data_IF_538429764387
#
_entry.id   IF_538429764387
#
_cell.length_a   1.000
_cell.length_b   1.000
_cell.length_c   1.000
_cell.angle_alpha   90.00
_cell.angle_beta   90.00
_cell.angle_gamma   90.00
#
_symmetry.space_group_name_H-M   'P 1'
#
loop_
_entity.id
_entity.type
_entity.pdbx_description
1 polymer ?
#
# COMPACT_ATOMS: atom_id res chain seq x y z
N UNK A 1 16.23 -24.98 5.06
CA UNK A 1 15.49 -24.86 3.56
C UNK A 1 14.49 -23.28 3.80
N UNK A 2 15.03 -22.03 3.21
CA UNK A 2 13.25 -21.27 3.26
C UNK A 2 12.02 -22.17 2.79
N UNK A 3 10.87 -21.78 4.09
CA UNK A 3 9.85 -21.84 3.75
C UNK A 3 9.33 -21.56 2.44
N UNK A 4 9.09 -21.75 1.14
CA UNK A 4 8.91 -20.94 0.13
C UNK A 4 7.13 -20.56 0.04
N UNK A 5 6.87 -19.71 0.49
CA UNK A 5 5.39 -19.28 0.37
C UNK A 5 4.16 -20.01 -0.61
N UNK A 6 4.84 -19.78 -1.85
CA UNK A 6 4.33 -19.48 -3.22
C UNK A 6 3.55 -21.50 -2.90
N UNK A 7 5.05 -22.56 -2.19
CA UNK A 7 4.78 -23.93 -2.49
C UNK A 7 3.59 -24.56 -1.65
N UNK A 8 3.21 -23.77 -0.67
CA UNK A 8 2.01 -23.93 0.41
C UNK A 8 0.55 -23.32 0.03
N UNK A 9 0.84 -22.88 -1.38
CA UNK A 9 -0.26 -22.32 -2.09
C UNK A 9 -1.36 -23.10 -2.78
N UNK A 10 -2.68 -23.10 -2.96
CA UNK A 10 -3.21 -23.89 -3.77
C UNK A 10 -2.82 -23.44 -5.29
N UNK A 11 -2.95 -24.55 -6.34
CA UNK A 11 -2.50 -24.31 -7.75
C UNK A 11 -4.14 -23.01 -8.13
N UNK A 12 -3.45 -22.18 -9.00
CA UNK A 12 -3.94 -20.90 -9.50
C UNK A 12 -3.91 -20.51 -10.87
N UNK A 13 -4.50 -20.66 -11.58
CA UNK A 13 -4.28 -20.05 -12.94
C UNK A 13 -4.06 -18.48 -13.60
N UNK A 14 -4.98 -17.81 -12.98
CA UNK A 14 -4.65 -16.07 -12.96
C UNK A 14 -3.29 -15.91 -11.70
N UNK A 15 -2.01 -15.82 -12.17
CA UNK A 15 -1.05 -15.29 -11.66
C UNK A 15 -0.88 -13.87 -11.43
N UNK A 16 -1.90 -13.50 -13.03
CA UNK A 16 -1.42 -11.96 -13.36
C UNK A 16 -0.82 -11.84 -14.48
N UNK A 17 -0.11 -10.62 -15.31
CA UNK A 17 0.78 -10.18 -15.95
C UNK A 17 2.18 -10.47 -15.78
N UNK A 18 2.88 -11.72 -15.59
CA UNK A 18 3.89 -11.50 -15.29
C UNK A 18 5.37 -11.42 -16.26
N UNK A 19 6.61 -10.78 -15.69
CA UNK A 19 7.80 -10.87 -16.26
C UNK A 19 8.09 -9.65 -17.11
N UNK A 20 7.16 -8.60 -17.11
CA UNK A 20 6.99 -7.37 -17.75
C UNK A 20 8.46 -6.67 -17.71
N UNK A 21 9.05 -6.01 -19.06
CA UNK A 21 9.99 -5.54 -18.84
C UNK A 21 10.69 -4.24 -17.89
N UNK A 22 11.43 -3.87 -17.23
CA UNK A 22 11.39 -2.60 -15.96
C UNK A 22 11.86 -1.74 -16.74
N UNK A 23 11.34 -0.56 -16.39
CA UNK A 23 12.14 0.65 -16.89
C UNK A 23 12.77 1.46 -15.68
N UNK A 24 13.75 2.51 -16.45
CA UNK A 24 14.41 3.26 -15.55
C UNK A 24 14.64 4.54 -15.46
N UNK A 25 14.22 5.77 -15.03
CA UNK A 25 14.35 6.84 -15.24
C UNK A 25 15.79 7.20 -14.96
N UNK A 26 16.82 8.13 -15.94
CA UNK A 26 17.24 8.92 -15.86
C UNK A 26 18.00 9.44 -14.58
N UNK A 27 19.15 9.50 -14.13
CA UNK A 27 19.58 9.82 -12.55
C UNK A 27 19.21 11.17 -12.94
N UNK A 28 19.26 12.12 -13.70
CA UNK A 28 18.80 13.74 -13.54
C UNK A 28 17.45 13.61 -13.39
N UNK A 29 15.94 13.06 -14.47
CA UNK A 29 14.70 12.73 -14.14
C UNK A 29 14.11 12.43 -12.66
N UNK A 30 15.01 11.28 -12.27
CA UNK A 30 14.66 10.27 -10.72
C UNK A 30 15.18 11.68 -10.02
N UNK A 31 15.94 12.03 -10.02
CA UNK A 31 16.47 13.01 -8.70
C UNK A 31 15.17 14.30 -9.26
N UNK A 32 14.59 14.73 -10.13
CA UNK A 32 14.28 15.91 -9.93
C UNK A 32 12.40 15.17 -10.13
N UNK A 33 12.14 13.40 -10.14
CA UNK A 33 10.63 13.09 -9.37
C UNK A 33 10.95 12.92 -7.97
N UNK A 34 12.35 12.72 -7.41
CA UNK A 34 12.00 12.70 -5.96
C UNK A 34 12.05 13.32 -4.94
N UNK A 35 12.70 14.84 -5.71
CA UNK A 35 12.10 16.13 -5.33
C UNK A 35 10.91 16.89 -4.66
N UNK A 36 10.23 16.26 -6.69
CA UNK A 36 8.63 16.42 -6.29
C UNK A 36 7.54 15.86 -4.84
N UNK A 37 8.57 14.59 -4.92
CA UNK A 37 7.90 13.64 -3.79
C UNK A 37 8.38 13.98 -2.63
N UNK A 38 9.06 14.38 -2.26
CA UNK A 38 9.41 15.11 -0.99
C UNK A 38 8.84 16.52 -0.80
N UNK A 39 8.39 17.07 -2.05
CA UNK A 39 7.18 18.10 -1.59
C UNK A 39 5.64 18.07 -1.64
N UNK A 40 5.65 17.20 -2.41
CA UNK A 40 3.92 16.21 -1.69
C UNK A 40 3.89 16.19 -0.46
N UNK A 41 5.33 15.18 0.54
CA UNK A 41 5.12 14.48 1.16
C UNK A 41 4.99 15.80 2.44
N UNK A 42 5.86 16.67 1.83
CA UNK A 42 6.18 18.13 3.34
C UNK A 42 4.45 18.91 2.92
N UNK A 43 3.82 19.01 2.11
CA UNK A 43 2.21 19.25 1.75
C UNK A 43 1.10 18.67 2.22
N UNK A 44 1.65 16.84 1.98
CA UNK A 44 0.18 16.44 2.62
C UNK A 44 0.48 16.19 4.28
N UNK A 45 -1.12 16.29 4.96
CA UNK A 45 -1.86 16.26 6.09
C UNK A 45 -2.01 14.26 6.21
N UNK A 46 -2.16 13.56 5.60
CA UNK A 46 -2.48 12.34 5.56
C UNK A 46 -1.84 11.52 4.84
N UNK A 47 -0.47 11.34 4.63
CA UNK A 47 0.56 10.51 3.72
C UNK A 47 0.23 8.94 3.84
N UNK A 48 -0.95 7.97 3.14
CA UNK A 48 -0.82 6.75 3.54
C UNK A 48 0.38 6.04 2.31
N UNK A 49 1.09 4.94 2.92
CA UNK A 49 1.75 4.59 1.92
C UNK A 49 1.15 2.80 1.65
N UNK A 50 1.20 2.39 0.49
CA UNK A 50 1.25 1.07 0.17
C UNK A 50 2.24 0.23 -0.03
N UNK A 51 2.78 -0.89 0.33
CA UNK A 51 3.75 -2.23 0.01
C UNK A 51 3.61 -3.22 -0.55
N UNK A 52 4.38 -3.29 -1.64
CA UNK A 52 4.39 -4.69 -2.07
C UNK A 52 5.82 -5.41 -2.18
N UNK A 53 6.28 -6.72 -2.68
CA UNK A 53 7.03 -7.24 -2.71
C UNK A 53 8.53 -6.88 -2.90
N UNK A 54 8.77 -6.14 -4.30
CA UNK A 54 9.17 -4.81 -4.48
C UNK A 54 10.74 -4.50 -3.59
N UNK A 55 9.36 -3.98 -2.45
CA UNK A 55 10.72 -3.56 -1.52
C UNK A 55 11.18 -4.33 -0.52
N UNK A 56 11.00 -6.04 -0.74
CA UNK A 56 11.85 -6.85 -0.13
C UNK A 56 12.83 -7.46 -0.61
N UNK A 57 12.81 -7.18 -2.40
CA UNK A 57 14.09 -7.97 -2.75
C UNK A 57 15.76 -7.33 -2.55
N UNK A 58 15.68 -6.42 -1.96
CA UNK A 58 16.81 -6.12 -1.40
C UNK A 58 17.68 -6.37 -0.02
N UNK A 59 16.55 -7.19 0.33
CA UNK A 59 16.74 -8.21 1.45
C UNK A 59 16.73 -9.19 0.86
N UNK A 60 16.95 -10.18 -0.13
CA UNK A 60 17.27 -11.63 -0.75
C UNK A 60 15.68 -12.10 -0.82
N UNK A 61 14.64 -11.71 -0.37
CA UNK A 61 13.26 -12.01 -0.65
C UNK A 61 12.87 -11.64 -2.14
N UNK A 62 12.80 -12.86 -3.01
CA UNK A 62 12.45 -12.52 -4.71
C UNK A 62 10.83 -11.77 -4.65
N UNK A 63 10.58 -11.12 -5.33
CA UNK A 63 9.20 -10.92 -5.73
C UNK A 63 8.15 -11.92 -6.38
N UNK A 64 7.04 -11.55 -6.61
CA UNK A 64 6.28 -12.59 -7.20
C UNK A 64 6.11 -11.99 -9.28
N UNK A 65 6.64 -11.42 -9.64
CA UNK A 65 6.03 -10.61 -10.78
C UNK A 65 7.27 -9.87 -11.73
N UNK A 66 8.28 -9.83 -10.93
CA UNK A 66 9.53 -9.32 -11.48
C UNK A 66 10.35 -10.32 -12.67
N UNK A 67 11.34 -9.63 -13.39
CA UNK A 67 11.94 -10.33 -14.19
C UNK A 67 12.39 -12.27 -13.58
N UNK A 68 12.31 -11.79 -12.07
CA UNK A 68 12.90 -13.38 -11.71
C UNK A 68 11.93 -13.60 -10.66
N UNK A 69 10.91 -12.97 -10.47
CA UNK A 69 10.23 -13.29 -9.49
C UNK A 69 9.20 -14.63 -9.53
N UNK A 70 8.59 -14.96 -8.41
CA UNK A 70 8.05 -16.36 -8.16
C UNK A 70 7.22 -17.13 -9.06
N UNK A 71 6.04 -16.75 -9.70
CA UNK A 71 5.23 -16.36 -10.50
C UNK A 71 5.98 -16.84 -11.92
N UNK A 72 6.98 -15.40 -12.38
CA UNK A 72 7.52 -15.39 -13.47
C UNK A 72 8.62 -16.77 -14.04
N UNK A 73 9.25 -16.95 -12.73
CA UNK A 73 9.98 -18.42 -12.64
C UNK A 73 8.92 -19.52 -12.91
N UNK A 74 7.49 -20.05 -12.32
CA UNK A 74 7.03 -20.87 -12.05
C UNK A 74 6.16 -20.92 -13.40
N UNK A 75 5.81 -19.86 -14.46
CA UNK A 75 5.81 -20.03 -15.87
C UNK A 75 6.57 -20.35 -16.68
N UNK A 76 8.27 -20.22 -16.50
CA UNK A 76 8.98 -20.92 -17.69
C UNK A 76 9.86 -21.94 -17.13
N UNK A 77 9.09 -23.20 -15.62
CA UNK A 77 9.29 -23.97 -15.13
C UNK A 77 10.13 -24.13 -14.41
N UNK A 78 10.71 -23.07 -14.33
CA UNK A 78 11.92 -22.48 -13.40
C UNK A 78 11.78 -22.21 -11.95
N UNK A 79 12.57 -22.41 -10.91
CA UNK A 79 12.34 -22.19 -9.18
C UNK A 79 13.06 -20.98 -8.95
N UNK A 80 12.00 -19.91 -8.22
CA UNK A 80 12.63 -18.60 -7.42
C UNK A 80 14.11 -19.09 -6.85
N UNK A 81 14.68 -17.83 -6.92
CA UNK A 81 16.26 -18.19 -6.05
C UNK A 81 15.77 -16.82 -4.59
N UNK A 82 16.04 -17.79 -4.17
CA UNK A 82 16.01 -16.69 -2.41
C UNK A 82 17.28 -16.63 -1.87
N UNK A 83 18.20 -15.76 -1.57
CA UNK A 83 19.19 -15.51 -0.70
C UNK A 83 19.04 -15.27 0.90
N UNK A 84 18.17 -15.38 1.02
CA UNK A 84 17.89 -15.61 2.50
C UNK A 84 16.79 -16.34 3.35
N UNK A 85 16.58 -17.00 4.21
CA UNK A 85 15.24 -17.22 5.18
C UNK A 85 14.10 -15.83 5.84
N UNK A 86 12.99 -16.32 5.49
CA UNK A 86 12.38 -15.04 6.37
C UNK A 86 12.85 -14.75 8.11
N UNK A 87 13.08 -15.71 8.56
CA UNK A 87 14.32 -15.19 9.67
C UNK A 87 15.46 -14.65 9.90
N UNK A 88 16.07 -14.89 8.88
CA UNK A 88 17.47 -14.19 8.66
C UNK A 88 17.30 -12.67 8.08
N UNK A 89 16.15 -12.54 7.09
CA UNK A 89 15.84 -11.58 6.00
C UNK A 89 15.95 -10.45 6.74
N UNK A 90 16.65 -9.49 6.85
CA UNK A 90 16.91 -7.78 7.48
C UNK A 90 15.69 -7.50 6.40
N UNK A 91 15.29 -6.04 7.27
CA UNK A 91 15.07 -4.94 6.75
C UNK A 91 15.67 -4.02 6.11
N UNK A 92 15.19 -3.85 4.96
CA UNK A 92 15.78 -3.23 3.69
C UNK A 92 16.07 -1.61 3.89
N UNK A 93 16.48 -0.65 3.25
CA UNK A 93 16.85 0.97 3.81
C UNK A 93 15.29 1.45 3.23
N UNK A 94 14.23 1.19 2.65
CA UNK A 94 12.96 1.22 2.14
C UNK A 94 12.28 0.75 3.71
N UNK A 95 12.14 -0.23 4.06
CA UNK A 95 11.77 -0.20 5.38
C UNK A 95 12.25 0.57 6.21
N UNK A 96 13.62 0.94 6.57
CA UNK A 96 13.59 1.71 8.03
C UNK A 96 13.17 2.85 7.82
N UNK A 97 13.13 3.22 6.10
CA UNK A 97 12.93 4.73 5.74
C UNK A 97 11.18 5.05 6.43
N UNK A 98 10.69 4.29 6.21
CA UNK A 98 9.26 3.76 6.28
C UNK A 98 8.96 3.90 7.91
N UNK A 99 9.62 3.86 8.86
CA UNK A 99 9.68 3.89 9.88
C UNK A 99 10.31 4.97 10.42
N UNK A 100 11.15 5.46 10.05
CA UNK A 100 11.70 7.29 10.07
C UNK A 100 10.81 8.19 9.62
N UNK A 101 9.69 7.76 8.48
CA UNK A 101 8.60 8.66 8.17
C UNK A 101 7.79 8.76 9.25
N UNK A 102 7.06 7.59 9.42
CA UNK A 102 6.37 7.62 10.58
C UNK A 102 6.69 7.94 11.97
N UNK A 103 7.98 7.73 12.54
CA UNK A 103 8.59 8.57 13.35
C UNK A 103 8.55 9.96 13.50
N UNK A 104 8.74 10.36 12.47
CA UNK A 104 8.99 12.25 11.99
C UNK A 104 7.28 12.49 11.88
N UNK A 105 6.59 11.79 11.91
CA UNK A 105 5.27 11.95 11.68
C UNK A 105 4.16 12.69 10.23
N UNK A 106 5.35 12.20 9.45
CA UNK A 106 4.83 12.32 7.89
C UNK A 106 3.85 11.16 7.50
N UNK A 107 4.71 9.95 7.56
CA UNK A 107 3.38 8.64 7.30
C UNK A 107 2.03 8.39 8.67
N UNK A 108 1.21 8.32 7.98
CA UNK A 108 -0.19 8.31 9.24
C UNK A 108 -0.24 6.80 8.85
N UNK A 109 -0.42 5.93 7.88
CA UNK A 109 -0.61 4.45 7.84
C UNK A 109 -0.39 3.64 7.26
N UNK A 110 0.23 2.71 6.84
CA UNK A 110 0.89 1.41 6.29
C UNK A 110 -0.11 0.45 5.90
N UNK A 111 -0.27 0.16 4.29
CA UNK A 111 -1.15 -0.95 3.75
C UNK A 111 0.19 -1.80 3.24
N UNK A 112 0.39 -3.21 3.77
CA UNK A 112 0.94 -3.95 2.84
C UNK A 112 0.62 -5.22 2.46
N UNK A 113 0.69 -5.42 1.34
CA UNK A 113 0.41 -6.71 0.44
C UNK A 113 1.97 -7.63 0.96
N UNK A 114 2.80 -8.06 1.56
CA UNK A 114 3.90 -8.84 1.87
C UNK A 114 3.47 -9.48 3.12
N UNK A 115 3.74 -11.01 3.32
CA UNK A 115 3.96 -12.01 4.27
C UNK A 115 5.36 -11.81 5.11
N UNK A 116 6.04 -11.31 4.34
CA UNK A 116 7.48 -11.77 4.83
C UNK A 116 7.78 -11.39 6.21
N UNK A 117 6.57 -10.56 6.95
CA UNK A 117 6.46 -9.84 8.47
C UNK A 117 7.53 -8.67 8.74
N UNK A 118 8.50 -8.68 7.58
CA UNK A 118 9.57 -7.41 7.79
C UNK A 118 9.18 -6.09 8.66
N UNK A 119 7.76 -5.41 8.17
CA UNK A 119 7.34 -4.64 9.03
C UNK A 119 7.72 -4.50 10.05
N UNK A 120 6.40 -5.56 10.82
CA UNK A 120 6.53 -5.65 12.09
C UNK A 120 7.85 -5.53 12.87
N UNK A 121 8.76 -6.89 12.10
CA UNK A 121 10.22 -7.17 12.93
C UNK A 121 11.09 -5.45 12.58
N UNK A 122 10.92 -5.13 11.82
CA UNK A 122 11.86 -3.71 11.97
C UNK A 122 10.87 -2.60 13.01
N UNK A 123 10.52 -2.87 14.12
CA UNK A 123 9.60 -2.25 14.51
C UNK A 123 8.42 -1.39 14.23
N UNK A 124 7.93 -1.04 12.94
CA UNK A 124 6.97 -0.18 12.78
C UNK A 124 5.87 -0.93 13.69
N UNK A 125 4.77 0.29 14.21
CA UNK A 125 3.59 -0.07 14.93
C UNK A 125 2.36 -0.49 14.77
N UNK A 126 2.21 -1.68 15.13
CA UNK A 126 1.16 -2.47 14.21
C UNK A 126 -0.34 -2.06 14.28
N UNK A 127 -0.46 -1.32 14.91
CA UNK A 127 -1.90 -0.42 15.20
C UNK A 127 -1.95 0.80 14.06
N UNK A 128 -0.82 1.17 13.05
CA UNK A 128 -0.79 1.85 11.75
C UNK A 128 -0.37 0.79 10.73
N UNK A 129 -0.38 -0.52 10.56
CA UNK A 129 -0.34 -1.07 10.13
C UNK A 129 -1.50 -2.36 9.31
N UNK A 130 -1.99 -2.42 8.09
CA UNK A 130 -2.70 -3.44 7.28
C UNK A 130 -1.84 -4.51 6.87
N UNK A 131 -2.05 -5.65 7.28
CA UNK A 131 -1.41 -6.91 6.66
C UNK A 131 -2.39 -7.78 6.17
N UNK A 132 -2.36 -7.06 4.60
CA UNK A 132 -3.71 -7.85 3.82
C UNK A 132 -3.47 -9.12 4.02
N UNK A 133 -2.53 -9.72 3.38
CA UNK A 133 -2.37 -11.22 2.79
C UNK A 133 -1.51 -11.70 3.86
N UNK A 134 -1.44 -11.45 5.43
CA UNK A 134 -0.96 -12.16 6.79
C UNK A 134 0.46 -11.97 6.67
N UNK A 135 0.82 -12.79 7.62
CA UNK A 135 2.03 -12.59 7.81
C UNK A 135 3.15 -13.80 8.75
N UNK A 136 3.96 -14.67 7.82
CA UNK A 136 4.45 -15.51 8.42
C UNK A 136 4.65 -15.95 9.39
N UNK A 137 4.58 -14.73 10.35
CA UNK A 137 4.90 -15.33 11.99
C UNK A 137 3.77 -14.66 12.80
N UNK A 138 2.41 -14.92 12.15
CA UNK A 138 1.65 -14.02 12.70
C UNK A 138 0.38 -15.60 12.71
N UNK A 139 -0.11 -15.90 14.24
CA UNK A 139 -0.83 -16.79 14.22
C UNK A 139 -2.15 -16.21 14.54
N UNK A 140 -3.47 -16.18 14.81
CA UNK A 140 -4.31 -15.73 15.13
C UNK A 140 -5.16 -16.71 15.52
N UNK A 141 -5.87 -16.78 16.95
CA UNK A 141 -6.91 -17.46 17.56
C UNK A 141 -8.51 -17.20 16.84
N UNK A 142 -8.89 -18.38 15.92
CA UNK A 142 -10.25 -18.35 15.79
C UNK A 142 -11.04 -18.93 16.85
N UNK A 143 -11.24 -18.67 18.23
CA UNK A 143 -11.97 -18.21 19.17
C UNK A 143 -12.31 -16.87 19.44
N UNK A 144 -10.99 -16.07 19.70
CA UNK A 144 -10.63 -14.82 20.47
C UNK A 144 -10.65 -13.73 19.56
N UNK A 145 -9.79 -14.16 18.60
CA UNK A 145 -8.93 -13.13 17.16
C UNK A 145 -7.90 -12.37 18.53
N UNK A 146 -7.07 -13.38 18.83
CA UNK A 146 -5.87 -12.97 19.53
C UNK A 146 -4.69 -13.40 18.82
N UNK A 147 -4.00 -12.06 18.31
CA UNK A 147 -2.64 -12.50 18.01
C UNK A 147 -1.87 -12.79 18.43
N UNK A 148 -0.46 -13.75 17.98
CA UNK A 148 0.56 -13.98 18.47
C UNK A 148 1.69 -13.86 17.35
N UNK A 149 2.95 -13.26 17.69
CA UNK A 149 3.37 -12.73 16.55
C UNK A 149 4.72 -13.87 17.32
N UNK A 150 5.59 -14.44 16.57
CA UNK A 150 6.47 -15.31 16.70
C UNK A 150 7.71 -15.43 16.21
N UNK A 151 9.04 -15.57 16.91
CA UNK A 151 10.65 -15.87 16.37
C UNK A 151 10.22 -16.44 14.96
N UNK A 152 10.14 -17.70 14.80
CA UNK A 152 10.11 -18.33 14.13
C UNK A 152 8.66 -17.99 12.54
N UNK A 153 9.15 -18.66 11.75
CA UNK A 153 7.31 -18.51 10.19
C UNK A 153 7.00 -20.03 11.34
N UNK A 154 5.42 -19.69 11.00
CA UNK A 154 4.71 -20.56 11.63
C UNK A 154 4.79 -22.29 10.52
N UNK A 155 4.81 -21.29 9.27
CA UNK A 155 4.88 -22.94 8.05
C UNK A 155 3.67 -23.28 8.32
N UNK A 156 2.86 -22.89 8.12
CA UNK A 156 1.53 -23.03 8.02
C UNK A 156 0.79 -22.17 7.22
N UNK A 157 0.37 -22.41 5.86
CA UNK A 157 -0.45 -21.85 5.18
C UNK A 157 -2.32 -22.29 4.69
N UNK A 158 -2.85 -20.74 4.17
CA UNK A 158 -4.34 -21.26 3.45
C UNK A 158 -4.79 -20.95 4.82
N UNK A 159 -5.06 -20.13 5.88
CA UNK A 159 -5.98 -20.28 7.40
C UNK A 159 -6.04 -21.29 8.18
N UNK A 160 -5.17 -22.50 8.35
CA UNK A 160 -4.78 -23.77 8.92
C UNK A 160 -4.55 -23.59 9.83
N UNK A 161 -5.32 -24.81 10.94
CA UNK A 161 -4.34 -24.66 12.11
C UNK A 161 -3.35 -25.39 12.44
N UNK A 162 -2.39 -24.25 13.51
CA UNK A 162 -0.97 -24.61 13.37
C UNK A 162 -0.58 -25.48 14.40
N UNK A 163 -1.20 -26.17 15.17
CA UNK A 163 -0.86 -27.62 16.28
C UNK A 163 -0.97 -26.73 17.44
N UNK A 164 -1.46 -25.55 17.60
CA UNK A 164 -1.54 -24.78 18.84
C UNK A 164 -2.44 -24.06 19.58
N UNK A 165 -2.61 -24.18 20.75
CA UNK A 165 -4.35 -23.14 21.54
C UNK A 165 -3.64 -22.24 21.88
N UNK A 166 -4.55 -21.20 21.96
CA UNK A 166 -4.41 -19.50 22.57
C UNK A 166 -3.88 -20.09 24.06
N UNK A 167 -3.45 -18.76 24.27
CA UNK A 167 -2.65 -19.13 25.91
C UNK A 167 -3.53 -17.37 26.30
N UNK A 168 -4.35 -16.99 25.99
CA UNK A 168 -5.33 -15.94 26.92
C UNK A 168 -6.31 -16.38 27.99
N UNK A 169 -6.26 -16.16 28.63
CA UNK A 169 -6.92 -16.05 29.93
C UNK A 169 -8.11 -15.06 29.83
N UNK A 170 -9.36 -15.40 29.82
CA UNK A 170 -11.04 -14.84 29.70
C UNK A 170 -11.42 -14.98 30.90
N UNK A 171 -12.78 -14.01 31.40
CA UNK A 171 -13.19 -13.85 32.67
C UNK A 171 -12.63 -13.41 34.01
N UNK A 172 -11.60 -12.61 33.82
CA UNK A 172 -10.93 -12.07 35.25
C UNK A 172 -10.26 -13.40 35.58
N UNK A 173 -8.97 -13.98 34.72
CA UNK A 173 -8.38 -14.82 34.90
C UNK A 173 -8.66 -16.15 35.43
N UNK A 174 -10.02 -16.49 35.60
CA UNK A 174 -10.93 -17.57 35.44
C UNK A 174 -10.70 -19.03 34.37
N UNK A 175 -10.97 -18.43 33.53
CA UNK A 175 -10.70 -19.16 32.24
C UNK A 175 -10.02 -18.95 31.21
N UNK A 176 -9.26 -20.23 30.63
CA UNK A 176 -8.45 -20.53 29.04
C UNK A 176 -8.85 -20.37 28.28
N UNK A 177 -8.51 -19.63 27.12
CA UNK A 177 -9.56 -19.17 25.75
C UNK A 177 -9.82 -20.90 25.48
N UNK A 178 -8.81 -21.43 24.80
CA UNK A 178 -8.06 -22.88 24.63
C UNK A 178 -8.47 -23.26 22.77
N UNK A 179 -8.94 -21.47 22.29
CA UNK A 179 -8.98 -22.10 20.81
C UNK A 179 -7.89 -22.30 20.10
N UNK A 180 -8.06 -23.00 18.68
CA UNK A 180 -6.96 -23.52 17.81
C UNK A 180 -6.59 -22.10 17.42
N UNK A 181 -4.99 -22.31 17.49
CA UNK A 181 -4.30 -21.33 16.50
C UNK A 181 -4.65 -21.45 15.06
N UNK A 182 -4.59 -20.24 14.28
CA UNK A 182 -4.74 -20.20 12.96
C UNK A 182 -3.34 -19.60 12.34
N UNK A 183 -3.45 -20.15 10.96
CA UNK A 183 -2.43 -19.06 10.49
C UNK A 183 -2.94 -17.88 9.81
N UNK A 184 -1.97 -16.84 9.57
CA UNK A 184 -2.76 -15.84 9.05
C UNK A 184 -2.55 -15.85 7.52
N UNK A 185 -2.09 -16.52 6.75
CA UNK A 185 -1.47 -16.59 5.31
C UNK A 185 -2.72 -17.06 4.51
N UNK A 186 -3.37 -16.00 3.71
CA UNK A 186 -4.41 -16.64 2.91
C UNK A 186 -3.89 -17.25 1.63
N UNK A 187 -4.74 -18.37 1.49
CA UNK A 187 -4.87 -19.10 0.27
C UNK A 187 -5.78 -18.07 -1.12
N UNK A 188 -5.91 -18.37 -2.34
CA UNK A 188 -6.27 -17.46 -3.59
C UNK A 188 -7.67 -17.24 -3.21
N UNK A 189 -8.20 -18.11 -2.75
CA UNK A 189 -9.92 -17.83 -2.55
C UNK A 189 -10.38 -17.49 -1.09
N UNK A 190 -9.20 -16.98 -0.04
CA UNK A 190 -9.65 -16.50 0.97
C UNK A 190 -9.77 -15.13 0.99
N UNK A 191 -10.67 -14.96 1.82
CA UNK A 191 -11.12 -13.31 1.86
C UNK A 191 -10.09 -13.05 2.85
N UNK A 192 -9.87 -11.27 2.48
CA UNK A 192 -8.88 -10.36 3.08
C UNK A 192 -9.40 -10.50 4.58
N UNK A 193 -8.66 -10.52 5.72
CA UNK A 193 -9.04 -9.84 6.96
C UNK A 193 -9.38 -8.75 7.08
N UNK A 194 -11.04 -8.72 7.27
CA UNK A 194 -12.05 -7.93 6.96
C UNK A 194 -11.21 -6.80 8.15
N UNK A 195 -11.11 -6.51 9.23
CA UNK A 195 -10.16 -5.74 10.16
C UNK A 195 -9.67 -4.62 9.72
N UNK A 196 -8.22 -5.54 9.12
CA UNK A 196 -7.14 -5.16 8.06
C UNK A 196 -7.58 -4.13 7.20
N UNK A 197 -8.57 -4.79 6.13
CA UNK A 197 -9.22 -4.57 5.25
C UNK A 197 -9.95 -2.84 5.37
N UNK A 198 -10.57 -3.32 6.56
CA UNK A 198 -12.04 -1.70 6.50
C UNK A 198 -10.75 -0.48 7.02
N UNK A 199 -9.70 -0.89 7.95
CA UNK A 199 -9.06 0.01 8.47
C UNK A 199 -8.00 0.76 7.15
N UNK A 200 -7.86 -0.60 6.38
CA UNK A 200 -6.72 0.34 4.89
C UNK A 200 -7.68 0.85 4.12
N UNK A 201 -9.25 0.72 3.93
CA UNK A 201 -9.79 1.10 3.23
C UNK A 201 -10.24 2.82 3.45
N UNK A 202 -10.39 3.22 5.22
CA UNK A 202 -10.61 4.39 5.84
C UNK A 202 -9.27 5.27 5.73
N UNK A 203 -8.31 4.31 5.87
CA UNK A 203 -7.05 5.11 5.90
C UNK A 203 -6.94 5.12 4.38
N UNK A 204 -7.05 4.94 3.30
CA UNK A 204 -6.72 5.25 1.79
C UNK A 204 -7.78 6.48 1.21
N UNK A 205 -9.27 6.27 1.97
CA UNK A 205 -10.61 7.21 1.70
C UNK A 205 -10.00 8.74 2.85
N UNK A 206 -9.09 8.67 3.95
CA UNK A 206 -8.91 9.73 4.47
C UNK A 206 -7.32 10.35 3.58
N UNK A 207 -6.85 10.13 2.94
CA UNK A 207 -5.36 10.35 2.29
C UNK A 207 -5.73 11.23 1.41
N UNK A 208 -4.78 12.23 1.66
CA UNK A 208 -4.74 13.27 0.72
C UNK A 208 -3.54 12.77 -0.47
N UNK A 209 -2.84 11.55 -0.23
CA UNK A 209 -1.54 11.49 -0.74
C UNK A 209 -1.36 10.09 -0.29
N UNK A 210 -1.85 9.06 -1.71
CA UNK A 210 -0.89 7.67 -1.41
C UNK A 210 0.39 7.57 -2.05
N UNK A 211 0.92 6.78 -1.39
CA UNK A 211 2.78 6.22 -2.23
C UNK A 211 2.85 4.88 -2.10
N UNK A 212 2.83 3.99 -3.63
CA UNK A 212 2.82 3.46 -3.71
C UNK A 212 4.13 2.37 -3.89
N UNK A 213 4.79 1.58 -3.24
CA UNK A 213 6.19 1.49 -3.36
C UNK A 213 6.57 -0.59 -3.35
N UNK A 214 6.62 -0.53 -4.92
CA UNK A 214 7.48 -2.27 -4.76
C UNK A 214 6.00 -2.96 -5.49
N UNK A 215 5.20 -2.60 -5.67
CA UNK A 215 3.66 -3.10 -6.20
C UNK A 215 3.17 -3.19 -7.52
N UNK A 216 2.46 -4.17 -8.45
CA UNK A 216 1.93 -3.98 -9.68
C UNK A 216 0.88 -3.51 -9.53
N UNK A 217 0.51 -3.38 -7.95
CA UNK A 217 -1.11 -3.40 -8.17
C UNK A 217 -2.11 -4.30 -8.88
N UNK A 218 -1.86 -5.68 -9.00
CA UNK A 218 -2.58 -6.01 -9.81
C UNK A 218 -3.69 -6.54 -9.16
N UNK A 219 -3.54 -7.73 -7.88
CA UNK A 219 -4.08 -8.21 -6.73
C UNK A 219 -5.34 -7.51 -6.66
N UNK A 220 -6.71 -7.46 -6.37
CA UNK A 220 -7.64 -6.95 -5.70
C UNK A 220 -8.27 -7.32 -4.51
N UNK A 221 -8.71 -6.64 -3.98
CA UNK A 221 -8.65 -5.64 -3.25
C UNK A 221 -7.74 -4.58 -3.43
N UNK A 222 -6.53 -5.46 -2.56
CA UNK A 222 -5.38 -4.95 -2.25
C UNK A 222 -4.77 -3.23 -3.04
N UNK A 223 -4.27 -3.75 -4.08
CA UNK A 223 -4.58 -3.00 -5.87
C UNK A 223 -5.06 -1.76 -5.85
N UNK A 224 -6.32 -2.29 -5.49
CA UNK A 224 -7.29 -1.23 -5.74
C UNK A 224 -7.28 0.34 -4.75
N UNK A 225 -6.89 0.43 -3.56
CA UNK A 225 -6.96 0.62 -2.50
C UNK A 225 -6.60 2.30 -2.91
N UNK A 226 -5.11 2.36 -3.53
CA UNK A 226 -4.84 3.70 -3.83
C UNK A 226 -5.37 4.76 -4.45
N UNK A 227 -6.50 4.34 -5.05
CA UNK A 227 -7.53 4.93 -6.29
C UNK A 227 -8.57 5.53 -5.32
N UNK A 228 -8.77 5.58 -4.14
CA UNK A 228 -9.69 5.48 -2.51
C UNK A 228 -9.05 6.58 -2.22
N UNK A 229 -8.14 7.52 -2.48
CA UNK A 229 -7.14 8.34 -2.36
C UNK A 229 -7.41 9.47 -3.57
N UNK A 230 -7.40 8.76 -4.62
CA UNK A 230 -7.74 9.71 -6.18
C UNK A 230 -9.48 10.00 -5.93
N UNK A 231 -10.37 9.28 -5.79
CA UNK A 231 -11.43 9.32 -6.12
C UNK A 231 -11.94 10.59 -4.68
N UNK A 232 -11.29 10.91 -3.78
CA UNK A 232 -11.44 12.11 -2.43
C UNK A 232 -10.81 13.23 -2.94
N UNK A 233 -10.01 13.17 -4.14
CA UNK A 233 -9.22 14.36 -4.61
C UNK A 233 -7.82 14.37 -4.20
N UNK A 234 -7.05 13.31 -3.46
CA UNK A 234 -6.17 12.78 -2.89
C UNK A 234 -5.16 12.71 -4.33
N UNK A 235 -3.71 12.63 -4.07
CA UNK A 235 -2.61 12.27 -5.33
C UNK A 235 -2.23 10.62 -4.67
N UNK A 236 -1.91 10.30 -5.66
CA UNK A 236 -1.23 8.87 -5.84
C UNK A 236 0.16 9.10 -6.73
N UNK A 237 1.10 8.30 -6.02
CA UNK A 237 2.64 8.56 -6.63
C UNK A 237 2.42 7.13 -6.70
N UNK A 238 3.82 6.52 -7.61
CA UNK A 238 3.62 4.84 -7.73
C UNK A 238 5.32 4.83 -8.22
N UNK A 239 5.71 4.19 -7.28
CA UNK A 239 7.54 3.96 -7.36
C UNK A 239 7.49 2.46 -7.91
N UNK A 240 8.00 2.18 -8.52
CA UNK A 240 7.89 1.01 -9.50
C UNK A 240 9.18 0.66 -10.67
N UNK A 241 9.66 -0.25 -10.80
CA UNK A 241 10.51 -0.75 -11.92
C UNK A 241 9.24 -1.19 -13.37
N UNK A 242 8.45 -2.18 -12.52
CA UNK A 242 7.84 -2.46 -13.98
C UNK A 242 6.85 -1.38 -14.33
N UNK A 243 5.75 -1.72 -15.14
CA UNK A 243 4.42 -0.89 -15.09
C UNK A 243 3.37 -1.48 -14.02
N UNK A 244 2.85 -0.70 -13.75
CA UNK A 244 1.68 -1.15 -12.88
C UNK A 244 0.33 -1.19 -13.04
N UNK A 245 -0.59 -1.88 -13.17
CA UNK A 245 -2.06 -1.70 -13.21
C UNK A 245 -2.94 -0.22 -13.30
N UNK A 246 -2.21 0.97 -12.32
CA UNK A 246 -3.08 1.89 -12.02
C UNK A 246 -1.96 3.10 -12.86
N UNK A 247 -0.93 2.99 -13.43
CA UNK A 247 0.13 3.98 -14.03
C UNK A 247 -0.95 4.89 -14.72
N UNK A 248 -2.35 4.98 -15.08
CA UNK A 248 -3.03 6.23 -15.66
C UNK A 248 -3.42 7.04 -14.64
N UNK A 249 -3.64 6.70 -13.58
CA UNK A 249 -4.07 7.37 -12.36
C UNK A 249 -3.09 8.22 -11.73
N UNK A 250 -1.50 7.66 -12.13
CA UNK A 250 -0.69 8.55 -10.87
C UNK A 250 -0.61 9.74 -11.19
N UNK A 251 -0.55 10.44 -10.05
CA UNK A 251 -0.12 11.46 -10.36
C UNK A 251 1.50 12.26 -10.45
N UNK A 252 2.39 11.31 -10.11
CA UNK A 252 3.65 11.25 -10.77
C UNK A 252 3.96 9.36 -10.31
N UNK A 253 4.94 9.20 -11.53
CA UNK A 253 5.64 7.79 -11.40
C UNK A 253 7.24 7.70 -11.92
N UNK A 254 7.44 6.99 -10.67
CA UNK A 254 8.87 7.45 -10.67
C UNK A 254 9.46 5.73 -10.54
N UNK A 255 10.38 5.49 -11.67
CA UNK A 255 10.95 4.04 -12.51
C UNK A 255 12.10 3.98 -12.07
N UNK A 256 12.36 3.64 -10.83
CA UNK A 256 13.50 3.23 -10.18
C UNK A 256 13.67 2.26 -8.76
N UNK A 257 14.81 1.79 -8.44
CA UNK A 257 14.97 1.09 -6.65
C UNK A 257 14.30 1.59 -6.22
N UNK A 258 13.50 1.52 -5.11
CA UNK A 258 12.72 1.93 -3.93
C UNK A 258 13.76 2.42 -2.85
N UNK A 259 14.83 1.65 -3.26
CA UNK A 259 15.80 1.96 -1.93
C UNK A 259 16.30 3.15 -1.78
N UNK A 260 16.97 2.93 -3.12
CA UNK A 260 17.78 4.91 -4.23
C UNK A 260 16.89 6.06 -3.70
N UNK A 261 15.32 5.85 -4.20
CA UNK A 261 14.32 6.83 -4.27
C UNK A 261 14.45 6.87 -2.47
N UNK A 262 14.06 6.00 -1.75
CA UNK A 262 13.67 5.98 -0.21
C UNK A 262 14.98 6.79 0.32
N UNK A 263 16.31 6.66 -0.04
CA UNK A 263 17.46 7.45 0.66
C UNK A 263 17.38 9.19 0.15
N UNK A 264 17.17 8.95 -1.04
CA UNK A 264 17.26 10.57 -1.77
C UNK A 264 15.78 11.29 -0.89
N UNK A 265 15.00 10.75 -0.87
CA UNK A 265 13.83 11.10 0.25
C UNK A 265 13.99 11.98 1.30
N UNK A 266 14.39 10.72 2.06
CA UNK A 266 15.00 10.84 3.03
C UNK A 266 15.91 12.04 3.60
N UNK A 267 16.94 12.14 2.39
CA UNK A 267 17.60 13.12 2.68
C UNK A 267 17.42 14.45 2.35
N UNK A 268 16.49 14.87 1.40
CA UNK A 268 15.89 15.79 1.05
C UNK A 268 14.72 16.37 1.92
N UNK A 269 14.23 15.74 2.84
CA UNK A 269 13.12 15.65 4.00
C UNK A 269 14.05 15.90 5.27
N UNK A 270 15.63 15.61 5.26
CA UNK A 270 16.06 15.78 5.94
C UNK A 270 16.41 14.97 7.48
N UNK A 271 15.75 13.52 7.35
CA UNK A 271 15.44 12.55 7.99
C UNK A 271 16.56 11.48 8.26
N UNK A 272 16.64 11.33 9.33
CA UNK A 272 17.81 9.94 9.37
C UNK A 272 16.72 8.39 9.34
N UNK A 273 17.78 8.10 8.35
CA UNK A 273 17.11 6.60 8.72
C UNK A 273 17.40 5.42 9.53
N UNK A 274 16.36 5.16 10.81
CA UNK A 274 16.87 4.66 11.92
C UNK A 274 17.78 2.87 11.71
N UNK A 275 18.71 2.95 12.42
CA UNK A 275 19.34 1.46 12.45
C UNK A 275 18.30 0.60 13.05
N UNK A 276 18.62 -0.57 12.65
CA UNK A 276 18.16 -1.98 13.44
C UNK A 276 18.59 -2.66 14.05
N UNK A 277 18.26 -2.60 15.06
CA UNK A 277 19.04 -3.48 16.32
C UNK A 277 18.63 -5.11 16.20
N UNK A 278 17.64 -5.15 15.55
CA UNK A 278 17.09 -6.97 15.83
C UNK A 278 15.86 -7.09 15.85
N UNK A 279 15.09 -7.83 15.60
CA UNK A 279 13.86 -8.10 15.71
C UNK A 279 12.98 -7.81 16.46
N UNK A 280 12.24 -6.44 16.33
CA UNK A 280 11.57 -5.83 17.19
C UNK A 280 9.96 -5.81 17.40
N UNK A 281 9.29 -6.14 17.92
CA UNK A 281 7.76 -5.98 17.66
C UNK A 281 7.11 -4.94 18.36
N UNK A 282 6.36 -3.91 18.29
CA UNK A 282 5.87 -2.25 18.53
C UNK A 282 4.38 -2.53 18.34
N UNK A 283 3.32 -2.85 18.99
CA UNK A 283 1.98 -3.04 19.14
C UNK A 283 1.70 -1.78 18.52
N UNK A 284 1.90 -0.55 19.51
CA UNK A 284 1.45 0.58 19.30
C UNK A 284 2.42 1.92 19.18
N UNK A 285 2.15 3.09 18.63
CA UNK A 285 2.70 3.99 18.29
C UNK A 285 2.54 4.90 19.37
N UNK A 286 3.33 5.48 20.38
CA UNK A 286 2.89 6.53 21.60
C UNK A 286 2.55 7.64 21.10
N UNK A 287 1.43 8.29 21.94
CA UNK A 287 1.49 9.86 21.06
C UNK A 287 2.23 10.78 21.20
N UNK A 288 3.40 10.90 21.58
CA UNK A 288 4.41 11.88 21.91
C UNK A 288 5.31 12.03 21.62
N UNK A 289 5.80 11.97 20.22
CA UNK A 289 7.07 12.36 19.57
C UNK A 289 6.67 13.46 19.05
N UNK A 290 6.77 14.87 19.32
CA UNK A 290 6.81 16.17 18.69
C UNK A 290 7.56 16.01 17.23
N UNK A 291 7.45 15.88 16.22
CA UNK A 291 8.27 15.85 14.44
C UNK A 291 9.56 16.44 14.87
N UNK A 292 10.56 15.28 14.78
CA UNK A 292 12.21 16.09 15.07
C UNK A 292 12.49 17.23 14.54
N UNK A 293 13.18 18.13 14.67
CA UNK A 293 13.34 19.08 14.33
C UNK A 293 14.16 18.88 12.76
N UNK A 294 13.58 19.38 11.65
CA UNK A 294 14.05 19.15 10.12
C UNK A 294 15.40 19.97 10.75
N UNK A 295 16.54 19.53 10.17
CA UNK A 295 17.72 19.99 10.55
C UNK A 295 17.96 21.17 9.59
N UNK A 296 17.98 22.23 10.23
CA UNK A 296 18.38 23.53 9.31
C UNK A 296 19.73 23.37 8.07
N UNK A 297 19.43 23.09 7.02
CA UNK A 297 20.84 23.08 6.07
C UNK A 297 20.88 24.55 6.01
N UNK A 298 22.01 24.61 6.69
CA UNK A 298 22.49 26.52 6.52
C UNK A 298 22.56 26.52 4.83
N UNK A 299 21.96 27.16 4.21
CA UNK A 299 22.19 28.34 3.21
C UNK A 299 23.61 28.81 3.82
N UNK A 300 24.42 28.89 2.94
CA UNK A 300 25.63 29.99 2.91
C UNK A 300 24.95 30.79 1.96
N UNK A 301 25.00 32.01 2.80
CA UNK A 301 24.81 33.12 1.07
C UNK A 301 26.21 33.95 1.41
N UNK A 302 26.99 33.67 0.54
CA UNK A 302 27.86 34.32 0.10
C UNK A 302 27.29 36.10 -0.19
N UNK A 303 27.27 37.15 0.75
CA UNK A 303 27.12 38.10 0.40
C UNK A 303 27.79 38.93 -0.62
N UNK A 304 27.77 39.10 -1.64
CA UNK A 304 28.52 40.30 -2.55
C UNK A 304 28.96 41.69 -2.14
N UNK A 305 30.16 41.91 -2.42
CA UNK A 305 30.52 43.12 -2.27
C UNK A 305 29.79 43.92 -2.93
N UNK A 306 29.10 45.13 -2.49
CA UNK A 306 29.09 46.69 -2.70
C UNK A 306 29.58 47.49 -3.25
N UNK A 307 30.25 48.05 -4.31
CA UNK A 307 30.99 48.78 -4.77
C UNK A 307 29.95 49.99 -4.97
N UNK A 308 30.32 50.75 -4.10
CA UNK A 308 29.53 52.25 -3.71
C UNK A 308 30.15 52.84 -5.55
N UNK A 309 28.77 54.12 -6.21
CA UNK A 309 28.74 55.03 -6.74
C UNK A 309 27.87 56.10 -6.53
N UNK A 310 29.01 56.96 -6.27
CA UNK A 310 28.27 58.54 -6.19
C UNK A 310 27.45 59.08 -7.49
N UNK A 311 26.53 59.68 -7.09
CA UNK A 311 26.07 60.56 -7.75
C UNK A 311 25.33 61.94 -6.96
N UNK A 312 26.22 62.82 -7.51
CA UNK A 312 25.61 64.19 -6.56
C UNK A 312 24.25 64.18 -8.07
N UNK A 313 23.71 65.56 -7.00
CA UNK A 313 22.80 66.97 -7.67
C UNK A 313 21.06 66.64 -7.82
N UNK A 314 20.98 67.52 -6.95
CA UNK A 314 19.67 68.16 -7.14
C UNK A 314 18.86 68.78 -7.89
N UNK A 315 18.19 68.69 -8.50
CA UNK A 315 17.35 70.00 -9.24
C UNK A 315 15.53 69.64 -9.41
N UNK A 316 14.88 70.46 -8.68
CA UNK A 316 13.63 70.54 -8.58
C UNK A 316 12.83 71.18 -10.46
N UNK A 317 11.69 70.79 -10.88
CA UNK A 317 10.61 71.36 -11.21
C UNK A 317 9.78 70.42 -12.22
N UNK A 318 8.84 70.19 -11.99
CA UNK A 318 7.23 71.03 -12.45
C UNK A 318 6.05 69.83 -12.96
N UNK A 319 5.21 70.25 -12.13
CA UNK A 319 3.97 69.68 -12.89
C UNK A 319 3.98 70.45 -14.23
N UNK A 320 3.38 69.67 -15.56
CA UNK A 320 1.67 70.09 -15.74
C UNK A 320 1.11 69.03 -16.57
N UNK A 321 -0.33 69.11 -15.62
CA UNK A 321 -1.57 68.43 -16.83
C UNK A 321 -1.55 67.91 -17.97
N UNK A 322 -2.87 67.42 -17.66
CA UNK A 322 -4.14 66.58 -18.65
C UNK A 322 -4.11 66.86 -20.21
N UNK A 323 -4.17 66.52 -21.17
CA UNK A 323 -5.36 66.01 -22.41
C UNK A 323 -5.14 65.39 -22.47
N UNK A 324 -6.96 65.14 -22.76
CA UNK A 324 -7.57 64.22 -23.24
C UNK A 324 -7.63 64.58 -25.01
N UNK A 325 -7.44 63.34 -26.07
CA UNK A 325 -8.60 62.50 -26.60
C UNK A 325 -8.70 61.31 -27.32
N UNK A 326 -8.73 60.24 -27.75
CA UNK A 326 -10.28 59.71 -28.31
C UNK A 326 -10.03 57.85 -28.25
N UNK A 327 -11.45 57.83 -27.95
CA UNK A 327 -12.37 57.48 -28.43
C UNK A 327 -12.40 56.28 -29.93
N UNK A 328 -12.25 55.04 -29.55
CA UNK A 328 -13.40 54.42 -30.35
C UNK A 328 -14.03 53.37 -29.54
N UNK A 329 -15.26 53.05 -29.90
CA UNK A 329 -16.01 52.18 -28.98
C UNK A 329 -16.27 50.75 -29.67
N UNK A 330 -16.52 49.69 -28.83
CA UNK A 330 -17.87 49.32 -28.79
C UNK A 330 -17.82 47.99 -27.66
N UNK A 331 -18.47 48.13 -26.48
CA UNK A 331 -19.14 46.87 -26.20
C UNK A 331 -20.29 45.84 -26.99
N UNK A 332 -20.24 44.56 -26.91
CA UNK A 332 -21.68 43.89 -26.52
C UNK A 332 -21.10 42.77 -25.29
N UNK A 333 -21.90 43.06 -24.56
CA UNK A 333 -22.02 41.86 -23.46
C UNK A 333 -22.69 40.77 -23.57
N UNK A 334 -22.54 39.36 -23.34
CA UNK A 334 -23.88 38.68 -22.82
C UNK A 334 -24.10 37.83 -24.16
N UNK A 335 -23.94 36.50 -24.78
CA UNK A 335 -24.12 35.45 -25.02
C UNK A 335 -23.36 34.33 -25.52
N UNK A 336 -22.90 33.79 -23.72
CA UNK A 336 -22.25 32.29 -23.88
C UNK A 336 -22.27 31.65 -22.35
N UNK A 337 -22.80 31.79 -22.09
CA UNK A 337 -23.03 31.39 -20.63
C UNK A 337 -24.39 30.21 -20.58
N UNK A 338 -24.79 29.67 -21.75
CA UNK A 338 -26.20 28.97 -22.01
C UNK A 338 -25.95 27.28 -22.66
N UNK A 339 -24.52 27.31 -22.82
CA UNK A 339 -23.93 26.22 -24.05
C UNK A 339 -22.70 25.30 -23.62
N UNK A 340 -23.07 25.25 -22.29
CA UNK A 340 -22.24 24.27 -21.59
C UNK A 340 -22.74 23.13 -20.63
N UNK A 341 -23.95 23.45 -20.30
CA UNK A 341 -24.96 22.68 -19.41
C UNK A 341 -25.65 21.63 -19.57
N UNK A 342 -25.62 21.21 -21.30
CA UNK A 342 -26.71 20.21 -22.16
C UNK A 342 -25.80 18.92 -22.36
N UNK A 343 -24.42 19.04 -22.08
CA UNK A 343 -23.37 17.77 -22.71
C UNK A 343 -23.02 17.54 -21.39
N UNK A 344 -23.57 18.10 -19.95
CA UNK A 344 -23.06 17.37 -18.50
C UNK A 344 -24.20 16.68 -17.69
N UNK A 345 -25.09 16.43 -18.13
CA UNK A 345 -26.14 15.29 -18.23
C UNK A 345 -26.38 14.37 -18.94
N UNK A 346 -25.73 14.00 -19.70
CA UNK A 346 -25.69 12.61 -20.69
C UNK A 346 -24.70 11.96 -20.04
N UNK A 347 -24.07 12.22 -19.27
CA UNK A 347 -23.16 11.16 -18.72
C UNK A 347 -23.19 10.83 -17.26
N UNK A 348 -24.53 10.99 -16.64
CA UNK A 348 -25.03 11.19 -15.62
C UNK A 348 -26.08 10.08 -15.13
N UNK A 349 -26.62 9.30 -16.05
CA UNK A 349 -27.34 8.76 -16.27
C UNK A 349 -27.37 7.25 -17.04
N UNK A 350 -25.87 6.90 -17.27
CA UNK A 350 -25.45 5.54 -17.61
C UNK A 350 -24.94 4.55 -16.86
N UNK A 351 -25.35 5.01 -15.25
CA UNK A 351 -24.77 4.14 -14.26
C UNK A 351 -25.40 3.56 -12.76
N UNK A 352 -26.74 3.86 -13.04
CA UNK A 352 -27.96 3.43 -12.30
C UNK A 352 -28.91 2.35 -12.99
N UNK A 353 -28.48 1.33 -13.64
CA UNK A 353 -28.88 -0.19 -13.61
C UNK A 353 -28.75 -1.27 -12.80
N UNK A 354 -28.92 -1.11 -12.19
CA UNK A 354 -29.01 -3.00 -11.21
C UNK A 354 -30.42 -3.36 -10.64
N UNK A 355 -31.05 -4.25 -11.67
CA UNK A 355 -32.12 -5.09 -11.34
C UNK A 355 -31.60 -5.66 -10.69
N UNK A 356 -32.64 -6.06 -9.56
CA UNK A 356 -32.30 -7.15 -8.13
C UNK A 356 -32.33 -8.57 -9.09
N UNK A 357 -31.40 -9.19 -8.48
CA UNK A 357 -30.75 -10.53 -8.53
C UNK A 357 -32.07 -11.54 -8.01
N UNK A 358 -32.99 -12.74 -8.79
CA UNK A 358 -33.87 -13.42 -8.33
C UNK A 358 -33.44 -14.19 -7.42
N UNK A 359 -33.54 -13.97 -6.26
CA UNK A 359 -33.42 -15.42 -4.78
C UNK A 359 -34.19 -16.84 -5.83
N UNK A 360 -33.78 -17.68 -6.01
CA UNK A 360 -34.03 -19.35 -6.72
C UNK A 360 -34.21 -19.81 -4.45
N UNK A 361 -35.24 -19.88 -4.64
CA UNK A 361 -36.22 -20.70 -3.04
C UNK A 361 -36.41 -21.82 -4.39
N UNK A 362 -35.20 -22.17 -3.48
CA UNK A 362 -35.55 -24.02 -3.49
C UNK A 362 -36.64 -25.04 -2.70
N UNK A 363 -37.91 -25.17 -3.22
CA UNK A 363 -39.08 -25.66 -2.46
C UNK A 363 -38.50 -27.09 -2.85
N UNK A 364 -38.59 -27.46 -1.54
CA UNK A 364 -38.54 -28.48 -1.39
C UNK A 364 -40.21 -29.64 -1.57
N UNK A 365 -40.34 -30.17 -2.79
CA UNK A 365 -41.73 -31.02 -2.81
C UNK A 365 -41.39 -32.02 -1.91
N UNK A 366 -42.55 -32.35 -1.18
CA UNK A 366 -42.88 -33.57 -0.33
C UNK A 366 -43.95 -33.85 -0.85
N UNK A 367 -43.55 -35.32 -1.86
CA UNK A 367 -44.35 -36.11 -2.56
C UNK A 367 -44.52 -37.34 -1.76
N UNK A 368 -45.57 -37.68 -1.18
CA UNK A 368 -45.55 -39.13 -0.66
C UNK A 368 -45.85 -39.65 -1.49
N UNK A 369 -45.73 -41.47 -1.69
CA UNK A 369 -46.30 -42.53 -2.18
C UNK A 369 -44.92 -43.72 -2.76
N UNK A 370 -44.56 -44.86 -2.42
CA UNK A 370 -45.32 -45.80 -1.63
C UNK A 370 -44.83 -46.70 -1.17
N UNK A 371 -45.09 -47.79 -0.51
CA UNK A 371 -44.67 -48.95 0.11
C UNK A 371 -44.33 -49.68 -1.55
N UNK A 372 -43.04 -50.80 -1.39
CA UNK A 372 -42.90 -52.26 -1.47
C UNK A 372 -41.64 -52.66 -1.09
N UNK A 373 -41.71 -53.79 -0.74
CA UNK A 373 -41.25 -54.91 -0.24
C UNK A 373 -40.57 -55.53 -0.64
N UNK A 374 -39.67 -56.94 -0.04
CA UNK A 374 -38.63 -58.01 -0.32
C UNK A 374 -37.43 -56.84 -1.31
N UNK A 375 -36.29 -57.78 -0.24
CA UNK A 375 -35.93 -59.46 0.05
C UNK A 375 -34.41 -59.41 0.65
N UNK A 376 -34.71 -60.52 1.51
CA UNK A 376 -33.40 -60.92 2.30
C UNK A 376 -32.00 -61.13 0.99
N UNK A 377 -31.19 -60.62 1.92
CA UNK A 377 -29.98 -61.79 2.17
C UNK A 377 -28.37 -60.76 2.03
N UNK A 378 -27.88 -61.03 3.08
CA UNK A 378 -26.36 -61.29 3.35
C UNK A 378 -26.26 -62.74 2.71
N UNK A 379 -24.78 -62.54 2.37
CA UNK A 379 -23.41 -62.94 3.39
C UNK A 379 -22.23 -63.02 2.95
N UNK A 380 -21.31 -63.06 4.26
CA UNK A 380 -20.03 -63.52 4.68
C UNK A 380 -18.48 -63.05 3.59
N UNK A 381 -18.01 -62.04 4.30
CA UNK A 381 -16.63 -62.71 4.38
C UNK A 381 -15.74 -63.40 3.85
N UNK A 382 -14.36 -63.07 4.26
CA UNK A 382 -13.23 -63.59 3.59
C UNK A 382 -12.74 -63.17 2.44
N UNK A 383 -11.15 -62.62 2.00
CA UNK A 383 -10.34 -62.38 3.13
C UNK A 383 -9.90 -61.31 2.40
#
# INVERSE_FOLDING_TARGET
MSVNYAAGLSTYADKGVCGLPESFDSKEELKEKVEALAQLIRESQYLVVHSGAGISTSSGIPDFRGPKGVWTMEERGESPHFDTTFEEARPSLTHMALLGLQRAGYLKYLISQNVDGIHVRSGFPRNLLSELHGNMFVEECGKCGKQYVREKVIGVMGLKPTGKYCEEVRGRGLRSCRGKLISTILDWEEALPEKDLNRAEEASRRADLALTLGTSLQIKPSGDLPLFTKRKGGKVVIVNLQPTKHDKHAHLRINGYVDEVMSQLMELLGLVIPKWDGPTVCESSTPDQKPLPAIATKKEVKKGVKKEVKREGRKRLGEPKKEEVDEEKIAVKKERAEQTTEEREKDLQACTDSSPIPVQTQNQDLSRGGDQNEGASSPTLSL
#
